data_IF_977173388497
#
_entry.id   IF_977173388497
#
_cell.length_a   1.000
_cell.length_b   1.000
_cell.length_c   1.000
_cell.angle_alpha   90.00
_cell.angle_beta   90.00
_cell.angle_gamma   90.00
#
_symmetry.space_group_name_H-M   'P 1'
#
loop_
_entity.id
_entity.type
_entity.pdbx_description
1 polymer ?
2 non-polymer ?
3 non-polymer ?
4 non-polymer ?
5 water ?
#
# COMPACT_ATOMS: atom_id res chain seq x y z
N UNK A 16 7.83 11.86 29.62
CA UNK A 16 8.66 11.44 30.75
C UNK A 16 8.02 10.32 31.54
N UNK A 17 7.26 10.68 32.57
CA UNK A 17 6.37 9.75 33.25
C UNK A 17 4.92 10.06 32.93
N UNK A 18 4.69 10.83 31.87
CA UNK A 18 3.33 11.18 31.50
C UNK A 18 2.48 9.94 31.27
N UNK A 19 3.00 8.98 30.52
CA UNK A 19 2.15 7.88 30.10
C UNK A 19 1.98 6.83 31.18
N UNK A 20 2.96 6.66 32.05
CA UNK A 20 2.76 5.85 33.24
C UNK A 20 1.71 6.51 34.15
CA UNK A 22 -3.65 6.84 32.64
C UNK A 22 -3.71 5.32 32.73
N UNK A 23 -4.74 4.83 33.43
CA UNK A 23 -5.05 3.40 33.43
C UNK A 23 -6.30 3.12 32.61
N UNK A 24 -6.71 4.07 31.78
CA UNK A 24 -7.89 3.94 30.94
C UNK A 24 -7.50 4.25 29.51
N UNK A 25 -8.13 3.55 28.58
CA UNK A 25 -7.80 3.67 27.18
C UNK A 25 -7.62 2.29 26.60
N UNK A 26 -7.85 2.17 25.30
CA UNK A 26 -7.58 0.95 24.57
C UNK A 26 -6.92 1.33 23.24
N UNK A 27 -6.01 0.48 22.78
CA UNK A 27 -5.14 0.84 21.68
C UNK A 27 -5.15 -0.27 20.64
N UNK A 28 -5.23 0.12 19.37
CA UNK A 28 -5.30 -0.82 18.27
C UNK A 28 -4.31 -0.41 17.19
N UNK A 29 -3.76 -1.39 16.51
CA UNK A 29 -2.97 -1.14 15.31
C UNK A 29 -3.90 -0.96 14.15
N UNK A 30 -3.59 0.00 13.26
CA UNK A 30 -4.29 0.14 12.00
C UNK A 30 -3.26 -0.09 10.91
N UNK A 31 -3.53 -1.04 10.03
CA UNK A 31 -2.66 -1.32 8.89
C UNK A 31 -3.41 -0.95 7.63
N UNK A 32 -2.86 -0.03 6.85
CA UNK A 32 -3.47 0.41 5.61
C UNK A 32 -2.60 -0.05 4.43
N UNK A 33 -3.23 -0.62 3.40
CA UNK A 33 -2.51 -0.90 2.17
C UNK A 33 -2.28 0.35 1.35
N UNK A 34 -3.08 1.39 1.58
CA UNK A 34 -3.17 2.55 0.71
C UNK A 34 -2.56 3.77 1.36
N UNK A 35 -1.60 4.37 0.67
CA UNK A 35 -1.11 5.66 1.10
C UNK A 35 -2.15 6.75 0.85
N UNK A 36 -2.95 6.61 -0.21
CA UNK A 36 -4.03 7.55 -0.46
C UNK A 36 -5.02 7.60 0.69
N UNK A 37 -5.31 6.46 1.31
CA UNK A 37 -6.31 6.44 2.38
C UNK A 37 -5.80 7.09 3.65
N UNK A 38 -4.50 6.99 3.93
CA UNK A 38 -3.93 7.76 5.04
C UNK A 38 -4.13 9.25 4.82
N UNK A 39 -3.81 9.72 3.60
CA UNK A 39 -3.92 11.15 3.32
C UNK A 39 -5.35 11.63 3.47
N UNK A 40 -6.31 10.84 3.00
CA UNK A 40 -7.71 11.24 3.12
C UNK A 40 -8.15 11.27 4.58
N UNK A 41 -7.70 10.30 5.36
CA UNK A 41 -8.06 10.28 6.77
C UNK A 41 -7.49 11.50 7.50
N UNK A 42 -6.27 11.89 7.16
CA UNK A 42 -5.68 13.06 7.79
C UNK A 42 -6.41 14.32 7.36
N UNK A 43 -6.80 14.39 6.08
CA UNK A 43 -7.50 15.58 5.58
C UNK A 43 -8.88 15.73 6.19
N UNK A 44 -9.62 14.65 6.32
CA UNK A 44 -11.03 14.73 6.68
C UNK A 44 -11.35 14.17 8.04
N UNK A 45 -10.37 13.57 8.71
CA UNK A 45 -10.54 13.03 10.07
C UNK A 45 -11.66 12.00 10.12
N UNK A 46 -11.52 10.99 9.27
CA UNK A 46 -12.42 9.85 9.23
C UNK A 46 -11.59 8.60 8.97
N UNK A 47 -12.21 7.44 9.16
CA UNK A 47 -11.56 6.19 8.83
C UNK A 47 -12.61 5.12 8.58
N UNK A 48 -12.16 3.99 8.04
CA UNK A 48 -13.00 2.83 7.82
C UNK A 48 -12.10 1.60 7.79
N UNK A 49 -12.52 0.55 8.46
CA UNK A 49 -11.78 -0.71 8.44
C UNK A 49 -12.63 -1.74 7.69
N UNK A 50 -12.18 -3.00 7.74
CA UNK A 50 -13.00 -4.10 7.24
C UNK A 50 -14.25 -4.20 8.09
N UNK A 51 -15.17 -5.07 7.68
CA UNK A 51 -16.35 -5.24 8.51
C UNK A 51 -15.93 -5.77 9.89
N UNK A 52 -15.09 -6.81 9.92
CA UNK A 52 -14.66 -7.35 11.19
C UNK A 52 -13.86 -6.32 11.98
N UNK A 53 -13.02 -5.53 11.30
CA UNK A 53 -12.26 -4.52 12.01
C UNK A 53 -13.12 -3.42 12.61
N UNK A 54 -14.10 -2.94 11.84
CA UNK A 54 -15.02 -1.92 12.32
C UNK A 54 -15.77 -2.36 13.57
N UNK A 55 -16.32 -3.57 13.53
CA UNK A 55 -17.05 -4.12 14.65
C UNK A 55 -16.19 -4.17 15.90
N UNK A 56 -14.93 -4.57 15.78
CA UNK A 56 -14.05 -4.59 16.94
C UNK A 56 -13.83 -3.19 17.50
N UNK A 57 -13.59 -2.22 16.62
CA UNK A 57 -13.40 -0.85 17.09
C UNK A 57 -14.70 -0.27 17.64
N UNK A 58 -15.83 -0.55 17.00
CA UNK A 58 -17.09 0.00 17.48
C UNK A 58 -17.42 -0.52 18.87
N UNK A 59 -17.10 -1.78 19.14
CA UNK A 59 -17.34 -2.33 20.47
C UNK A 59 -16.45 -1.67 21.50
N UNK A 60 -15.16 -1.55 21.18
CA UNK A 60 -14.23 -0.90 22.11
C UNK A 60 -14.65 0.53 22.38
N UNK A 61 -15.09 1.25 21.35
CA UNK A 61 -15.48 2.64 21.53
C UNK A 61 -16.73 2.75 22.40
N UNK A 62 -17.73 1.92 22.14
CA UNK A 62 -18.98 2.00 22.89
C UNK A 62 -18.80 1.52 24.33
N UNK A 63 -18.01 0.47 24.53
CA UNK A 63 -17.73 -0.01 25.87
C UNK A 63 -16.80 0.92 26.63
N UNK A 64 -16.06 1.77 25.94
CA UNK A 64 -15.23 2.74 26.65
C UNK A 64 -16.11 3.75 27.37
N UNK A 65 -17.30 4.02 26.82
CA UNK A 65 -18.29 4.99 27.29
C UNK A 65 -17.64 6.28 27.74
N UNK A 66 -16.61 6.73 27.03
CA UNK A 66 -15.98 8.01 27.28
C UNK A 66 -15.00 8.06 28.44
N UNK A 67 -14.78 6.94 29.13
CA UNK A 67 -13.92 6.87 30.30
C UNK A 67 -12.43 6.91 29.96
N UNK A 68 -12.09 7.26 28.73
CA UNK A 68 -10.73 7.24 28.30
C UNK A 68 -10.71 7.04 26.79
N UNK A 69 -9.56 7.27 26.18
CA UNK A 69 -9.48 7.28 24.72
C UNK A 69 -9.23 5.93 24.08
N UNK A 70 -9.63 5.84 22.81
CA UNK A 70 -9.29 4.73 21.93
C UNK A 70 -8.27 5.26 20.96
N UNK A 71 -7.03 4.82 21.08
CA UNK A 71 -5.97 5.27 20.20
C UNK A 71 -5.80 4.30 19.04
N UNK A 72 -5.38 4.84 17.90
CA UNK A 72 -5.18 4.07 16.68
C UNK A 72 -3.76 4.33 16.19
N UNK A 73 -2.97 3.28 16.04
CA UNK A 73 -1.58 3.40 15.62
C UNK A 73 -1.46 2.99 14.15
N UNK A 74 -1.32 3.98 13.26
CA UNK A 74 -1.40 3.78 11.82
C UNK A 74 -0.05 3.39 11.22
N UNK A 75 -0.08 2.43 10.30
CA UNK A 75 1.10 1.99 9.59
C UNK A 75 0.65 1.48 8.23
N UNK A 76 1.36 1.88 7.18
CA UNK A 76 1.07 1.41 5.83
C UNK A 76 1.83 0.10 5.61
N UNK A 77 1.09 -0.96 5.30
CA UNK A 77 1.63 -2.29 5.00
C UNK A 77 2.81 -2.18 4.04
N UNK A 78 3.96 -2.66 4.46
CA UNK A 78 5.15 -2.69 3.63
C UNK A 78 6.04 -1.48 3.74
N UNK A 79 5.60 -0.41 4.39
CA UNK A 79 6.33 0.85 4.42
C UNK A 79 7.52 0.84 5.38
N UNK A 80 7.56 -0.09 6.34
CA UNK A 80 8.64 -0.15 7.30
C UNK A 80 8.54 0.85 8.43
N UNK A 81 7.45 1.60 8.55
CA UNK A 81 7.33 2.57 9.60
C UNK A 81 5.86 2.80 9.93
N UNK A 82 5.63 3.28 11.14
CA UNK A 82 4.35 3.86 11.50
C UNK A 82 4.31 5.30 11.06
N UNK A 83 3.11 5.80 10.78
CA UNK A 83 3.01 7.13 10.22
C UNK A 83 2.22 8.10 11.07
N UNK A 84 1.56 7.65 12.12
CA UNK A 84 0.85 8.59 12.95
C UNK A 84 0.02 7.92 14.01
N UNK A 85 -0.62 8.77 14.81
CA UNK A 85 -1.51 8.38 15.91
C UNK A 85 -2.79 9.19 15.76
N UNK A 86 -3.91 8.51 15.85
CA UNK A 86 -5.18 9.17 15.86
C UNK A 86 -6.00 8.60 16.99
N UNK A 87 -6.98 9.37 17.42
CA UNK A 87 -7.93 8.91 18.39
C UNK A 87 -9.29 8.77 17.72
N UNK A 88 -9.97 7.65 18.00
CA UNK A 88 -11.37 7.49 17.63
C UNK A 88 -12.27 8.54 18.25
N UNK A 89 -13.18 9.09 17.45
CA UNK A 89 -14.07 10.12 17.93
C UNK A 89 -15.52 9.90 17.49
N UNK A 90 -15.89 8.69 17.09
CA UNK A 90 -17.29 8.37 16.91
C UNK A 90 -17.43 6.87 16.82
N UNK A 91 -18.65 6.39 17.05
CA UNK A 91 -18.96 5.03 16.72
C UNK A 91 -18.90 4.87 15.20
N UNK A 92 -19.12 3.65 14.74
CA UNK A 92 -19.12 3.35 13.32
C UNK A 92 -20.52 3.57 12.77
N UNK A 93 -20.61 4.38 11.72
CA UNK A 93 -21.79 4.47 10.89
C UNK A 93 -21.59 3.52 9.71
N UNK A 94 -22.46 2.53 9.58
CA UNK A 94 -22.28 1.51 8.58
C UNK A 94 -22.97 1.84 7.26
N UNK A 95 -23.73 2.92 7.21
CA UNK A 95 -24.54 3.23 6.05
C UNK A 95 -24.04 4.57 5.55
N UNK A 96 -22.99 4.57 4.75
CA UNK A 96 -22.45 5.81 4.23
C UNK A 96 -22.12 5.65 2.75
N UNK A 97 -21.86 6.78 2.10
CA UNK A 97 -21.49 6.78 0.69
C UNK A 97 -20.39 5.79 0.42
N UNK A 98 -20.58 4.97 -0.61
CA UNK A 98 -19.55 3.99 -0.95
C UNK A 98 -18.53 4.59 -1.89
N UNK A 99 -17.42 3.88 -2.08
CA UNK A 99 -16.46 4.30 -3.08
C UNK A 99 -15.61 5.51 -2.74
N UNK A 100 -15.54 5.90 -1.47
CA UNK A 100 -14.78 7.09 -1.11
C UNK A 100 -13.31 6.79 -0.84
N UNK A 101 -12.96 5.54 -0.61
CA UNK A 101 -11.58 5.15 -0.37
C UNK A 101 -10.98 4.62 -1.66
N UNK A 102 -9.65 4.46 -1.67
CA UNK A 102 -8.95 4.21 -2.94
C UNK A 102 -9.36 2.88 -3.57
N UNK A 103 -9.82 1.92 -2.77
CA UNK A 103 -10.46 0.72 -3.27
C UNK A 103 -11.86 0.62 -2.69
N UNK A 104 -12.85 0.35 -3.55
CA UNK A 104 -14.23 0.30 -3.12
C UNK A 104 -14.52 -0.93 -2.29
N UNK A 105 -13.75 -1.15 -1.23
CA UNK A 105 -13.89 -2.35 -0.43
C UNK A 105 -14.49 -2.06 0.93
N UNK A 106 -15.26 -0.98 1.07
CA UNK A 106 -15.55 -0.50 2.42
C UNK A 106 -16.96 0.01 2.54
N UNK A 107 -17.65 -0.45 3.58
CA UNK A 107 -18.97 0.04 3.97
C UNK A 107 -18.84 0.78 5.30
N UNK A 108 -19.06 2.08 5.28
CA UNK A 108 -19.16 2.80 6.52
C UNK A 108 -17.98 3.73 6.76
N UNK A 109 -17.95 4.29 7.97
CA UNK A 109 -17.13 5.43 8.29
C UNK A 109 -17.24 5.71 9.78
N UNK A 110 -16.14 6.12 10.41
CA UNK A 110 -16.21 6.66 11.75
C UNK A 110 -15.24 7.83 11.87
N UNK A 111 -15.51 8.72 12.83
CA UNK A 111 -14.68 9.90 12.96
C UNK A 111 -13.42 9.55 13.72
N UNK A 112 -12.30 10.16 13.32
CA UNK A 112 -11.06 10.08 14.09
C UNK A 112 -10.56 11.50 14.33
N UNK A 113 -9.55 11.62 15.17
CA UNK A 113 -8.84 12.87 15.39
C UNK A 113 -7.35 12.58 15.35
N UNK A 114 -6.68 13.04 14.32
CA UNK A 114 -5.26 12.80 14.22
C UNK A 114 -4.51 13.65 15.22
N UNK A 115 -3.70 12.96 16.01
CA UNK A 115 -3.01 13.53 17.13
C UNK A 115 -1.54 13.71 16.81
N UNK A 116 -1.04 12.96 15.85
CA UNK A 116 0.39 12.89 15.64
C UNK A 116 0.59 12.38 14.22
N UNK A 117 1.31 13.13 13.42
CA UNK A 117 1.65 12.69 12.07
C UNK A 117 3.17 12.74 11.99
N UNK A 118 3.82 11.59 12.19
CA UNK A 118 5.27 11.52 12.08
C UNK A 118 5.65 10.10 11.70
N UNK A 119 6.65 9.97 10.82
CA UNK A 119 7.18 8.67 10.47
C UNK A 119 8.05 8.16 11.59
N UNK A 120 7.74 6.96 12.08
CA UNK A 120 8.51 6.29 13.14
C UNK A 120 8.95 4.94 12.61
N UNK A 121 10.26 4.73 12.39
CA UNK A 121 10.71 3.48 11.77
C UNK A 121 10.44 2.27 12.66
N UNK A 122 10.22 1.11 12.03
CA UNK A 122 9.91 -0.10 12.78
C UNK A 122 11.06 -0.50 13.70
N UNK A 123 12.29 -0.09 13.36
CA UNK A 123 13.46 -0.42 14.16
C UNK A 123 13.35 0.11 15.59
N UNK A 124 12.57 1.18 15.79
CA UNK A 124 12.44 1.79 17.09
C UNK A 124 11.40 1.10 17.95
N UNK A 125 10.59 0.21 17.36
CA UNK A 125 9.52 -0.45 18.07
C UNK A 125 9.58 -1.97 18.04
N UNK A 126 10.51 -2.57 17.29
CA UNK A 126 10.50 -4.01 17.09
C UNK A 126 10.70 -4.80 18.39
N UNK A 127 11.30 -4.22 19.40
CA UNK A 127 11.63 -4.99 20.59
C UNK A 127 10.48 -5.06 21.58
N UNK A 128 9.41 -4.32 21.33
CA UNK A 128 8.18 -4.44 22.10
C UNK A 128 7.36 -5.58 21.51
N UNK A 129 6.84 -6.45 22.35
CA UNK A 129 6.14 -7.62 21.88
C UNK A 129 4.79 -7.72 22.54
N UNK A 130 3.85 -8.35 21.85
CA UNK A 130 2.47 -8.40 22.27
C UNK A 130 2.18 -9.77 22.86
N UNK A 131 2.02 -9.83 24.18
CA UNK A 131 1.71 -11.11 24.81
C UNK A 131 0.36 -11.67 24.36
N UNK A 132 -0.51 -10.83 23.79
CA UNK A 132 -1.80 -11.31 23.27
C UNK A 132 -1.73 -11.68 21.79
N UNK A 133 -0.54 -11.66 21.19
CA UNK A 133 -0.33 -12.08 19.82
C UNK A 133 0.96 -12.89 19.78
N UNK A 134 0.95 -13.98 20.55
CA UNK A 134 2.03 -14.98 20.60
C UNK A 134 3.41 -14.34 20.72
N UNK A 135 3.46 -13.19 21.37
CA UNK A 135 4.69 -12.51 21.71
C UNK A 135 5.39 -11.97 20.47
N UNK A 136 4.61 -11.77 19.41
CA UNK A 136 5.18 -11.23 18.19
C UNK A 136 5.49 -9.75 18.39
N UNK A 137 6.50 -9.24 17.70
CA UNK A 137 6.76 -7.81 17.79
C UNK A 137 5.52 -7.03 17.36
N UNK A 138 5.30 -5.89 18.03
CA UNK A 138 4.16 -5.06 17.71
C UNK A 138 4.21 -4.60 16.26
N UNK A 139 5.40 -4.58 15.67
CA UNK A 139 5.58 -4.19 14.29
C UNK A 139 5.21 -5.31 13.31
N UNK A 140 4.82 -6.47 13.80
CA UNK A 140 4.35 -7.55 12.96
C UNK A 140 2.86 -7.83 13.14
N UNK A 141 2.10 -6.79 13.45
CA UNK A 141 0.67 -6.91 13.68
C UNK A 141 -0.13 -6.81 12.38
N UNK A 142 -1.34 -7.34 12.43
CA UNK A 142 -2.34 -7.14 11.39
C UNK A 142 -3.31 -6.03 11.80
N UNK A 143 -4.19 -5.69 10.87
CA UNK A 143 -5.15 -4.61 11.08
C UNK A 143 -6.06 -4.88 12.27
N UNK A 144 -6.25 -3.85 13.12
CA UNK A 144 -7.03 -3.83 14.35
C UNK A 144 -6.54 -4.81 15.42
N UNK A 145 -5.29 -5.23 15.34
CA UNK A 145 -4.66 -5.91 16.46
C UNK A 145 -4.69 -5.00 17.68
N UNK A 146 -5.31 -5.47 18.77
CA UNK A 146 -5.32 -4.68 19.99
C UNK A 146 -4.02 -4.83 20.75
N UNK A 147 -3.57 -3.73 21.34
CA UNK A 147 -2.32 -3.67 22.08
C UNK A 147 -2.64 -3.60 23.57
N UNK A 148 -2.04 -4.43 24.41
CA UNK A 148 -2.26 -4.32 25.85
C UNK A 148 -1.84 -2.94 26.33
N UNK A 149 -2.61 -2.42 27.29
CA UNK A 149 -2.38 -1.08 27.79
C UNK A 149 -0.93 -0.85 28.18
N UNK A 150 -0.32 -1.82 28.85
CA UNK A 150 1.04 -1.57 29.32
C UNK A 150 2.06 -1.55 28.19
N UNK A 151 1.83 -2.32 27.13
CA UNK A 151 2.73 -2.21 25.98
C UNK A 151 2.42 -0.97 25.15
N UNK A 152 1.14 -0.60 25.07
CA UNK A 152 0.75 0.61 24.37
C UNK A 152 1.45 1.83 24.97
N UNK A 153 1.58 1.89 26.30
CA UNK A 153 2.27 3.02 26.90
C UNK A 153 3.69 3.14 26.39
N UNK A 154 4.37 1.99 26.24
CA UNK A 154 5.76 2.00 25.79
C UNK A 154 5.88 2.46 24.35
N UNK A 155 4.92 2.07 23.51
CA UNK A 155 4.93 2.47 22.11
C UNK A 155 4.67 3.97 21.98
N UNK A 156 3.68 4.48 22.70
CA UNK A 156 3.40 5.91 22.62
C UNK A 156 4.58 6.75 23.07
N UNK A 157 5.22 6.35 24.16
CA UNK A 157 6.36 7.13 24.62
C UNK A 157 7.45 7.16 23.55
N UNK A 158 7.66 6.04 22.85
CA UNK A 158 8.66 5.99 21.79
C UNK A 158 8.26 6.87 20.62
N UNK A 159 6.98 6.82 20.24
CA UNK A 159 6.55 7.60 19.09
C UNK A 159 6.70 9.09 19.40
N UNK A 160 6.18 9.50 20.55
CA UNK A 160 6.17 10.91 20.92
C UNK A 160 7.56 11.46 21.18
N UNK A 161 8.56 10.60 21.31
CA UNK A 161 9.92 11.04 21.58
C UNK A 161 10.87 10.80 20.42
N UNK A 162 10.39 10.28 19.29
CA UNK A 162 11.26 10.03 18.15
C UNK A 162 11.59 11.33 17.43
N UNK A 163 12.82 11.40 16.90
CA UNK A 163 13.27 12.52 16.06
C UNK A 163 14.51 12.11 15.27
N UNK B 16 -5.90 -14.52 -28.15
CA UNK B 16 -4.58 -14.85 -28.69
C UNK B 16 -4.21 -13.92 -29.84
N UNK B 17 -5.03 -12.89 -30.04
CA UNK B 17 -4.78 -11.82 -31.02
C UNK B 17 -3.90 -10.72 -30.48
N UNK B 18 -3.46 -10.85 -29.24
CA UNK B 18 -2.62 -9.86 -28.57
C UNK B 18 -1.24 -10.43 -28.33
N UNK B 19 -0.21 -9.63 -28.62
CA UNK B 19 1.17 -9.93 -28.23
C UNK B 19 1.69 -11.21 -28.85
N UNK B 20 1.12 -11.62 -29.98
CA UNK B 20 1.66 -12.80 -30.65
C UNK B 20 3.12 -12.60 -31.01
N UNK B 21 3.52 -11.36 -31.26
CA UNK B 21 4.81 -11.02 -31.84
C UNK B 21 5.50 -10.09 -30.86
N UNK B 22 6.17 -10.65 -29.88
CA UNK B 22 6.87 -9.87 -28.87
C UNK B 22 8.24 -10.46 -28.67
N UNK B 23 8.87 -10.88 -29.77
CA UNK B 23 10.01 -11.80 -29.73
C UNK B 23 11.03 -11.40 -28.66
N UNK B 24 11.35 -10.11 -28.56
CA UNK B 24 12.35 -9.60 -27.63
C UNK B 24 11.68 -8.88 -26.47
N UNK B 25 12.49 -8.23 -25.66
CA UNK B 25 11.93 -7.36 -24.66
C UNK B 25 11.79 -8.00 -23.30
N UNK B 26 11.38 -7.18 -22.35
CA UNK B 26 11.47 -7.55 -20.95
C UNK B 26 10.24 -6.97 -20.23
N UNK B 27 9.84 -7.63 -19.16
CA UNK B 27 8.55 -7.35 -18.53
C UNK B 27 8.74 -7.31 -17.01
N UNK B 28 8.19 -6.27 -16.36
CA UNK B 28 8.41 -6.07 -14.95
C UNK B 28 7.09 -5.79 -14.25
N UNK B 29 7.00 -6.23 -13.02
CA UNK B 29 5.86 -5.90 -12.18
C UNK B 29 6.10 -4.53 -11.57
N UNK B 30 5.06 -3.70 -11.57
CA UNK B 30 5.06 -2.42 -10.87
C UNK B 30 4.01 -2.50 -9.80
N UNK B 31 4.38 -2.20 -8.56
CA UNK B 31 3.45 -2.15 -7.44
C UNK B 31 3.37 -0.72 -6.91
N UNK B 32 2.17 -0.26 -6.60
CA UNK B 32 1.96 1.10 -6.13
C UNK B 32 1.22 1.12 -4.79
N UNK B 33 1.60 2.05 -3.92
CA UNK B 33 0.85 2.35 -2.70
C UNK B 33 -0.26 3.36 -2.91
N UNK B 34 -0.37 3.90 -4.11
CA UNK B 34 -1.18 5.09 -4.35
C UNK B 34 -1.98 4.87 -5.62
N UNK B 35 -3.30 4.86 -5.49
CA UNK B 35 -4.12 4.77 -6.68
C UNK B 35 -4.11 6.11 -7.41
N UNK B 36 -4.03 7.21 -6.66
CA UNK B 36 -3.88 8.53 -7.26
C UNK B 36 -2.70 8.58 -8.21
N UNK B 37 -1.55 8.06 -7.77
CA UNK B 37 -0.37 8.09 -8.60
C UNK B 37 -0.56 7.32 -9.90
N UNK B 38 -1.28 6.19 -9.84
CA UNK B 38 -1.62 5.47 -11.07
C UNK B 38 -2.42 6.38 -12.00
N UNK B 39 -3.36 7.13 -11.43
CA UNK B 39 -4.20 8.00 -12.24
C UNK B 39 -3.38 9.10 -12.90
N UNK B 40 -2.43 9.65 -12.16
CA UNK B 40 -1.54 10.65 -12.74
C UNK B 40 -0.66 10.03 -13.81
N UNK B 41 -0.18 8.81 -13.57
CA UNK B 41 0.59 8.10 -14.57
C UNK B 41 -0.21 7.93 -15.85
N UNK B 42 -1.48 7.55 -15.72
CA UNK B 42 -2.29 7.38 -16.90
C UNK B 42 -2.49 8.72 -17.59
N UNK B 43 -2.70 9.78 -16.81
CA UNK B 43 -3.06 11.05 -17.40
C UNK B 43 -1.89 11.69 -18.11
N UNK B 44 -0.68 11.50 -17.61
CA UNK B 44 0.47 12.18 -18.16
C UNK B 44 1.50 11.23 -18.73
N UNK B 45 1.24 9.92 -18.74
CA UNK B 45 2.13 8.94 -19.34
C UNK B 45 3.54 9.07 -18.79
N UNK B 46 3.66 9.02 -17.46
CA UNK B 46 4.94 9.03 -16.76
C UNK B 46 4.85 8.15 -15.52
N UNK B 47 6.02 7.76 -15.00
CA UNK B 47 6.08 6.97 -13.78
C UNK B 47 7.40 7.23 -13.07
N UNK B 48 7.46 6.80 -11.80
CA UNK B 48 8.68 6.86 -11.03
C UNK B 48 8.66 5.71 -10.03
N UNK B 49 9.81 5.10 -9.80
CA UNK B 49 9.91 3.99 -8.85
C UNK B 49 10.83 4.37 -7.70
N UNK B 50 11.21 3.37 -6.92
CA UNK B 50 12.30 3.54 -5.98
C UNK B 50 13.61 3.82 -6.71
N UNK B 51 14.67 4.10 -5.95
CA UNK B 51 15.95 4.33 -6.61
C UNK B 51 16.45 3.04 -7.22
N UNK B 52 16.51 1.99 -6.42
CA UNK B 52 16.86 0.67 -6.93
C UNK B 52 15.89 0.25 -8.03
N UNK B 53 14.60 0.52 -7.86
CA UNK B 53 13.65 0.16 -8.90
C UNK B 53 13.91 0.92 -10.18
N UNK B 54 14.20 2.21 -10.06
CA UNK B 54 14.46 3.01 -11.25
C UNK B 54 15.70 2.51 -11.99
N UNK B 55 16.71 2.10 -11.24
CA UNK B 55 17.94 1.68 -11.88
C UNK B 55 17.74 0.36 -12.64
N UNK B 56 16.94 -0.56 -12.08
CA UNK B 56 16.71 -1.84 -12.74
C UNK B 56 15.99 -1.64 -14.07
N UNK B 57 14.98 -0.78 -14.10
CA UNK B 57 14.25 -0.52 -15.33
C UNK B 57 15.09 0.30 -16.30
N UNK B 58 15.86 1.26 -15.79
CA UNK B 58 16.77 2.03 -16.62
C UNK B 58 17.72 1.11 -17.37
N UNK B 59 18.37 0.22 -16.63
CA UNK B 59 19.29 -0.74 -17.24
C UNK B 59 18.58 -1.60 -18.28
N UNK B 60 17.41 -2.13 -17.93
CA UNK B 60 16.65 -2.92 -18.89
C UNK B 60 16.35 -2.13 -20.14
N UNK B 61 15.91 -0.88 -19.98
CA UNK B 61 15.55 -0.05 -21.12
C UNK B 61 16.77 0.27 -22.00
N UNK B 62 17.90 0.58 -21.37
CA UNK B 62 19.10 0.86 -22.15
C UNK B 62 19.62 -0.39 -22.86
N UNK B 63 19.78 -1.49 -22.12
CA UNK B 63 20.26 -2.74 -22.69
C UNK B 63 19.45 -3.17 -23.89
N UNK B 64 18.16 -2.84 -23.90
CA UNK B 64 17.32 -3.26 -24.99
C UNK B 64 17.64 -2.47 -26.24
N UNK B 65 18.14 -1.24 -26.06
CA UNK B 65 18.57 -0.36 -27.15
C UNK B 65 17.59 -0.41 -28.31
N UNK B 66 16.31 -0.18 -27.99
CA UNK B 66 15.27 -0.17 -28.99
C UNK B 66 14.98 -1.49 -29.65
N UNK B 67 15.68 -2.57 -29.26
CA UNK B 67 15.50 -3.83 -29.96
C UNK B 67 14.21 -4.53 -29.59
N UNK B 68 13.45 -4.00 -28.65
CA UNK B 68 12.23 -4.63 -28.21
C UNK B 68 11.53 -3.81 -27.14
N UNK B 69 10.35 -4.24 -26.73
CA UNK B 69 9.56 -3.45 -25.78
C UNK B 69 9.76 -3.88 -24.35
N UNK B 70 9.79 -2.91 -23.44
CA UNK B 70 9.83 -3.17 -22.01
C UNK B 70 8.45 -2.87 -21.47
N UNK B 71 7.77 -3.89 -20.97
CA UNK B 71 6.41 -3.77 -20.49
C UNK B 71 6.36 -3.73 -18.98
N UNK B 72 5.35 -3.05 -18.47
CA UNK B 72 5.16 -2.79 -17.06
C UNK B 72 3.76 -3.23 -16.71
N UNK B 73 3.64 -4.12 -15.73
CA UNK B 73 2.35 -4.66 -15.30
C UNK B 73 2.00 -4.04 -13.95
N UNK B 74 0.95 -3.22 -13.91
CA UNK B 74 0.65 -2.38 -12.76
C UNK B 74 -0.38 -3.02 -11.83
N UNK B 75 -0.14 -2.89 -10.53
CA UNK B 75 -1.03 -3.41 -9.51
C UNK B 75 -0.89 -2.53 -8.28
N UNK B 76 -2.00 -2.11 -7.71
CA UNK B 76 -1.97 -1.35 -6.47
C UNK B 76 -1.92 -2.32 -5.30
N UNK B 77 -1.00 -2.06 -4.36
CA UNK B 77 -0.88 -2.93 -3.19
C UNK B 77 -2.23 -3.06 -2.51
N UNK B 78 -2.62 -4.30 -2.26
CA UNK B 78 -3.83 -4.58 -1.52
C UNK B 78 -5.09 -4.55 -2.33
N UNK B 79 -5.03 -4.15 -3.59
CA UNK B 79 -6.23 -3.98 -4.39
C UNK B 79 -6.83 -5.30 -4.81
N UNK B 80 -6.04 -6.36 -4.80
CA UNK B 80 -6.51 -7.66 -5.24
C UNK B 80 -6.66 -7.80 -6.74
N UNK B 81 -6.25 -6.80 -7.51
CA UNK B 81 -6.34 -6.88 -8.95
C UNK B 81 -5.18 -6.15 -9.60
N UNK B 82 -4.87 -6.52 -10.84
CA UNK B 82 -3.98 -5.74 -11.65
C UNK B 82 -4.82 -4.67 -12.33
N UNK B 83 -4.19 -3.54 -12.66
CA UNK B 83 -4.96 -2.41 -13.15
C UNK B 83 -4.59 -1.92 -14.53
N UNK B 84 -3.53 -2.43 -15.14
CA UNK B 84 -3.24 -2.02 -16.49
C UNK B 84 -1.87 -2.46 -16.93
N UNK B 85 -1.54 -2.07 -18.16
CA UNK B 85 -0.28 -2.40 -18.80
C UNK B 85 0.22 -1.15 -19.47
N UNK B 86 1.51 -0.88 -19.34
CA UNK B 86 2.13 0.27 -20.00
C UNK B 86 3.49 -0.14 -20.52
N UNK B 87 3.95 0.54 -21.57
CA UNK B 87 5.28 0.32 -22.11
C UNK B 87 6.21 1.45 -21.69
N UNK B 88 7.42 1.10 -21.28
CA UNK B 88 8.45 2.11 -21.04
C UNK B 88 8.82 2.82 -22.34
N UNK B 89 8.80 4.15 -22.32
CA UNK B 89 9.04 4.92 -23.54
C UNK B 89 10.20 5.91 -23.41
N UNK B 90 11.01 5.80 -22.37
CA UNK B 90 12.19 6.63 -22.20
C UNK B 90 13.01 6.05 -21.07
N UNK B 91 14.27 6.48 -21.00
CA UNK B 91 15.09 6.17 -19.84
C UNK B 91 14.68 7.09 -18.68
N UNK B 92 15.35 6.92 -17.55
CA UNK B 92 15.01 7.61 -16.32
C UNK B 92 15.76 8.93 -16.23
N UNK B 93 15.03 10.01 -16.01
CA UNK B 93 15.63 11.27 -15.58
C UNK B 93 15.63 11.28 -14.06
N UNK B 94 16.80 11.41 -13.46
CA UNK B 94 16.87 11.36 -12.01
C UNK B 94 16.75 12.73 -11.36
N UNK B 95 16.71 13.79 -12.16
CA UNK B 95 16.68 15.17 -11.66
C UNK B 95 15.45 15.84 -12.24
N UNK B 96 14.33 15.75 -11.52
CA UNK B 96 13.06 16.31 -11.99
C UNK B 96 12.41 17.08 -10.84
N UNK B 97 11.30 17.74 -11.17
CA UNK B 97 10.52 18.43 -10.17
C UNK B 97 10.16 17.51 -9.03
N UNK B 98 10.44 17.94 -7.81
CA UNK B 98 10.06 17.19 -6.64
C UNK B 98 8.59 17.39 -6.33
N UNK B 99 8.07 16.54 -5.46
CA UNK B 99 6.73 16.76 -4.93
C UNK B 99 5.56 16.51 -5.85
N UNK B 100 5.76 15.88 -7.02
CA UNK B 100 4.64 15.69 -7.94
C UNK B 100 3.80 14.46 -7.65
N UNK B 101 4.26 13.55 -6.79
CA UNK B 101 3.53 12.32 -6.49
C UNK B 101 2.94 12.37 -5.08
N UNK B 102 2.32 11.26 -4.69
CA UNK B 102 1.61 11.19 -3.41
C UNK B 102 2.57 11.37 -2.26
N UNK B 103 3.77 10.82 -2.35
CA UNK B 103 4.82 11.12 -1.40
C UNK B 103 6.02 11.71 -2.13
N UNK B 104 6.86 12.40 -1.36
CA UNK B 104 8.06 13.02 -1.88
C UNK B 104 9.20 12.03 -2.08
N UNK B 105 9.09 10.83 -1.52
CA UNK B 105 10.16 9.84 -1.65
C UNK B 105 10.40 9.39 -3.08
N UNK B 106 9.54 9.75 -4.03
CA UNK B 106 9.71 9.34 -5.42
C UNK B 106 10.46 10.45 -6.16
N UNK B 107 11.65 10.12 -6.66
CA UNK B 107 12.59 11.11 -7.17
C UNK B 107 12.95 10.70 -8.60
N UNK B 108 12.61 11.56 -9.56
CA UNK B 108 12.90 11.31 -10.95
C UNK B 108 11.65 10.97 -11.74
N UNK B 109 11.87 10.59 -12.99
CA UNK B 109 10.73 10.39 -13.89
C UNK B 109 11.19 9.65 -15.14
N UNK B 110 10.29 8.87 -15.73
CA UNK B 110 10.48 8.36 -17.07
C UNK B 110 9.12 8.29 -17.76
N UNK B 111 9.15 8.24 -19.09
CA UNK B 111 7.93 8.16 -19.86
C UNK B 111 7.45 6.73 -20.01
N UNK B 112 6.13 6.58 -20.05
CA UNK B 112 5.46 5.34 -20.36
C UNK B 112 4.42 5.62 -21.44
N UNK B 113 3.77 4.57 -21.92
CA UNK B 113 2.56 4.70 -22.71
C UNK B 113 1.64 3.56 -22.31
N UNK B 114 0.48 3.90 -21.73
CA UNK B 114 -0.44 2.89 -21.26
C UNK B 114 -1.22 2.30 -22.43
N UNK B 115 -1.33 0.97 -22.46
CA UNK B 115 -1.98 0.26 -23.55
C UNK B 115 -3.30 -0.33 -23.12
N UNK B 116 -3.37 -0.86 -21.90
CA UNK B 116 -4.61 -1.33 -21.30
C UNK B 116 -4.77 -0.65 -19.96
N UNK B 117 -5.96 -0.13 -19.70
CA UNK B 117 -6.34 0.31 -18.37
C UNK B 117 -7.60 -0.46 -18.03
N UNK B 118 -7.48 -1.40 -17.12
CA UNK B 118 -8.56 -2.33 -16.80
C UNK B 118 -8.16 -3.15 -15.58
N UNK B 119 -9.14 -3.44 -14.74
CA UNK B 119 -8.94 -4.27 -13.56
C UNK B 119 -9.10 -5.73 -13.94
N UNK B 120 -8.05 -6.50 -13.73
CA UNK B 120 -8.05 -7.95 -13.89
C UNK B 120 -7.88 -8.57 -12.51
N UNK B 121 -8.80 -9.38 -12.03
CA UNK B 121 -8.67 -9.99 -10.71
C UNK B 121 -7.45 -10.90 -10.62
N UNK B 122 -6.83 -10.92 -9.44
CA UNK B 122 -5.67 -11.77 -9.25
C UNK B 122 -6.00 -13.24 -9.43
N UNK B 123 -7.27 -13.62 -9.20
CA UNK B 123 -7.68 -15.01 -9.43
C UNK B 123 -7.36 -15.44 -10.84
N UNK B 124 -7.43 -14.50 -11.78
CA UNK B 124 -7.26 -14.82 -13.18
C UNK B 124 -5.80 -15.05 -13.53
N UNK B 125 -4.88 -14.63 -12.67
CA UNK B 125 -3.46 -14.61 -12.97
C UNK B 125 -2.63 -15.41 -11.99
N UNK B 126 -3.19 -15.83 -10.87
CA UNK B 126 -2.39 -16.37 -9.79
C UNK B 126 -1.84 -17.77 -10.06
N UNK B 127 -2.34 -18.44 -11.07
CA UNK B 127 -1.77 -19.75 -11.37
C UNK B 127 -0.49 -19.65 -12.18
N UNK B 128 -0.06 -18.45 -12.51
CA UNK B 128 1.17 -18.21 -13.25
C UNK B 128 2.30 -18.00 -12.24
N UNK B 129 3.34 -18.81 -12.34
CA UNK B 129 4.40 -18.83 -11.35
C UNK B 129 5.73 -18.43 -11.97
N UNK B 130 6.51 -17.65 -11.22
CA UNK B 130 7.78 -17.11 -11.70
C UNK B 130 8.93 -18.00 -11.26
N UNK B 131 9.52 -18.71 -12.21
CA UNK B 131 10.63 -19.61 -11.89
C UNK B 131 11.84 -18.84 -11.40
N UNK B 132 11.94 -17.55 -11.66
CA UNK B 132 13.02 -16.75 -11.12
C UNK B 132 12.68 -16.13 -9.77
N UNK B 133 11.52 -16.47 -9.21
CA UNK B 133 11.11 -16.03 -7.89
C UNK B 133 10.55 -17.21 -7.09
N UNK B 134 11.39 -18.22 -6.87
CA UNK B 134 11.04 -19.35 -6.01
C UNK B 134 9.70 -19.95 -6.40
N UNK B 135 9.36 -19.86 -7.70
CA UNK B 135 8.07 -20.27 -8.25
C UNK B 135 6.90 -19.71 -7.47
N UNK B 136 7.09 -18.54 -6.87
CA UNK B 136 5.96 -17.85 -6.26
C UNK B 136 5.02 -17.37 -7.34
N UNK B 137 3.74 -17.24 -7.05
CA UNK B 137 2.80 -16.76 -8.05
C UNK B 137 3.09 -15.31 -8.43
N UNK B 138 2.79 -14.99 -9.69
CA UNK B 138 3.05 -13.65 -10.22
C UNK B 138 2.31 -12.61 -9.40
N UNK B 139 1.14 -12.96 -8.86
CA UNK B 139 0.35 -12.04 -8.06
C UNK B 139 0.96 -11.78 -6.68
N UNK B 140 2.02 -12.51 -6.30
CA UNK B 140 2.76 -12.25 -5.07
C UNK B 140 4.06 -11.54 -5.32
N UNK B 141 4.15 -10.75 -6.37
CA UNK B 141 5.41 -10.12 -6.72
C UNK B 141 5.57 -8.80 -6.01
N UNK B 142 6.80 -8.35 -5.91
CA UNK B 142 7.19 -7.04 -5.41
C UNK B 142 7.51 -6.09 -6.57
N UNK B 143 7.59 -4.80 -6.26
CA UNK B 143 7.84 -3.78 -7.27
C UNK B 143 9.12 -4.08 -8.06
N UNK B 144 9.02 -3.95 -9.38
CA UNK B 144 10.08 -4.18 -10.38
C UNK B 144 10.60 -5.62 -10.39
N UNK B 145 9.80 -6.57 -9.93
CA UNK B 145 10.08 -7.98 -10.18
C UNK B 145 10.05 -8.24 -11.67
N UNK B 146 11.14 -8.78 -12.22
CA UNK B 146 11.15 -9.12 -13.64
C UNK B 146 10.47 -10.46 -13.84
N UNK B 147 9.71 -10.54 -14.91
CA UNK B 147 8.92 -11.72 -15.22
C UNK B 147 9.63 -12.44 -16.37
N UNK B 148 9.77 -13.75 -16.34
CA UNK B 148 10.29 -14.44 -17.54
C UNK B 148 9.35 -14.20 -18.71
N UNK B 149 9.93 -14.10 -19.90
CA UNK B 149 9.18 -13.66 -21.08
C UNK B 149 8.00 -14.55 -21.35
N UNK B 150 8.15 -15.85 -21.13
CA UNK B 150 7.08 -16.77 -21.47
C UNK B 150 5.93 -16.69 -20.48
N UNK B 151 6.23 -16.43 -19.20
CA UNK B 151 5.18 -16.12 -18.23
C UNK B 151 4.57 -14.77 -18.53
N UNK B 152 5.41 -13.78 -18.83
CA UNK B 152 4.92 -12.44 -19.15
C UNK B 152 3.92 -12.48 -20.28
N UNK B 153 4.23 -13.23 -21.34
CA UNK B 153 3.30 -13.33 -22.46
C UNK B 153 1.98 -13.92 -21.99
N UNK B 154 2.02 -14.87 -21.08
CA UNK B 154 0.76 -15.40 -20.56
C UNK B 154 -0.01 -14.33 -19.81
N UNK B 155 0.70 -13.48 -19.06
CA UNK B 155 0.01 -12.47 -18.27
C UNK B 155 -0.56 -11.40 -19.17
N UNK B 156 0.26 -10.90 -20.10
CA UNK B 156 -0.22 -9.88 -21.02
C UNK B 156 -1.45 -10.32 -21.78
N UNK B 157 -1.51 -11.59 -22.16
CA UNK B 157 -2.64 -12.06 -22.95
C UNK B 157 -3.90 -12.24 -22.09
N UNK B 158 -3.75 -12.60 -20.82
CA UNK B 158 -4.92 -12.69 -19.95
C UNK B 158 -5.47 -11.31 -19.69
N UNK B 159 -4.60 -10.33 -19.51
CA UNK B 159 -5.04 -8.97 -19.23
C UNK B 159 -5.75 -8.39 -20.45
N UNK B 160 -5.11 -8.48 -21.61
CA UNK B 160 -5.68 -7.93 -22.84
C UNK B 160 -7.07 -8.50 -23.11
N UNK B 161 -7.26 -9.78 -22.88
CA UNK B 161 -8.51 -10.43 -23.26
C UNK B 161 -9.57 -10.39 -22.16
N UNK B 162 -9.25 -9.97 -20.94
CA UNK B 162 -10.22 -10.06 -19.87
C UNK B 162 -11.41 -9.16 -20.15
N UNK B 163 -12.60 -9.68 -19.88
CA UNK B 163 -13.83 -8.94 -20.09
C UNK B 163 -14.67 -8.89 -18.82
#
# INVERSE_FOLDING_TARGET
MGSSYHHHHHHSSGENLYFQHMKHGRVFIIKSYSEDDIHRSIKYNIWCSTEHGNKRLDAAYRSMNGKGPVYLLFSVNGSGHFCGVAEMKSAVDYNTCAGVWSQDKWKGRFDVRWIFVKDVPNSQLRHIRLENNENKPVTNSRDTQEVPLEKAKQVLKIIASYKHTTS
MGSSYHHHHHHSSGENLYFQHMKHGRVFIIKSYSEDDIHRSIKYNIWCSTEHGNKRLDAAYRSMNGKGPVYLLFSVNGSGHFCGVAEMKSAVDYNTCAGVWSQDKWKGRFDVRWIFVKDVPNSQLRHIRLENNENKPVTNSRDTQEVPLEKAKQVLKIIASYKHTTS
#
